data_IF_347132701472
#
_entry.id   IF_347132701472
#
_cell.length_a   1.000
_cell.length_b   1.000
_cell.length_c   1.000
_cell.angle_alpha   90.00
_cell.angle_beta   90.00
_cell.angle_gamma   90.00
#
_symmetry.space_group_name_H-M   'P 1'
#
loop_
_entity.id
_entity.type
_entity.pdbx_description
1 polymer ?
#
# COMPACT_ATOMS: atom_id res chain seq x y z
N UNK A 1 -37.53 -43.33 -78.28
CA UNK A 1 -38.30 -44.72 -77.51
C UNK A 1 -37.14 -45.17 -77.39
N UNK A 2 -37.11 -45.26 -75.70
CA UNK A 2 -36.34 -45.67 -75.02
C UNK A 2 -35.91 -44.79 -73.92
N UNK A 3 -36.84 -44.31 -72.75
CA UNK A 3 -36.61 -44.83 -71.29
C UNK A 3 -35.20 -45.51 -70.60
N UNK A 4 -35.00 -44.82 -69.30
CA UNK A 4 -35.27 -44.14 -68.05
C UNK A 4 -34.49 -44.01 -67.35
N UNK A 5 -34.35 -43.14 -66.56
CA UNK A 5 -34.68 -42.98 -65.24
C UNK A 5 -34.02 -43.72 -63.93
N UNK A 6 -33.13 -43.33 -63.08
CA UNK A 6 -33.23 -43.25 -61.55
C UNK A 6 -31.45 -43.30 -60.50
N UNK A 7 -31.54 -42.16 -59.86
CA UNK A 7 -31.00 -41.80 -58.61
C UNK A 7 -29.69 -42.52 -58.32
N UNK A 8 -28.34 -42.02 -57.70
CA UNK A 8 -28.75 -41.83 -56.02
C UNK A 8 -27.86 -40.94 -55.94
N UNK A 9 -28.61 -39.63 -55.17
CA UNK A 9 -27.84 -38.42 -54.60
C UNK A 9 -26.92 -39.15 -53.34
N UNK A 10 -25.86 -39.25 -53.00
CA UNK A 10 -25.26 -40.10 -51.72
C UNK A 10 -24.60 -38.08 -51.07
N UNK A 11 -25.50 -37.52 -50.20
CA UNK A 11 -25.19 -36.69 -48.75
C UNK A 11 -24.41 -37.35 -47.93
N UNK A 12 -22.99 -37.15 -47.97
CA UNK A 12 -22.25 -37.68 -46.68
C UNK A 12 -22.34 -36.35 -45.33
N UNK A 13 -22.90 -36.99 -45.00
CA UNK A 13 -23.23 -35.77 -43.73
C UNK A 13 -21.62 -35.57 -42.84
N UNK A 14 -20.83 -35.03 -42.69
CA UNK A 14 -19.39 -35.03 -42.24
C UNK A 14 -20.03 -34.27 -40.93
N UNK A 15 -20.10 -34.94 -40.25
CA UNK A 15 -20.57 -33.96 -38.65
C UNK A 15 -19.08 -33.76 -38.10
N UNK A 16 -19.03 -32.21 -38.52
CA UNK A 16 -18.25 -31.73 -37.82
C UNK A 16 -18.32 -31.38 -36.24
N UNK A 17 -17.52 -32.26 -35.89
CA UNK A 17 -17.28 -32.16 -34.29
C UNK A 17 -16.91 -30.44 -34.10
N UNK A 18 -17.43 -29.21 -33.29
CA UNK A 18 -16.72 -28.34 -32.67
C UNK A 18 -16.00 -28.94 -31.87
N UNK A 19 -14.78 -29.11 -31.35
CA UNK A 19 -14.30 -28.91 -30.23
C UNK A 19 -14.45 -27.46 -29.28
N UNK A 20 -15.23 -27.10 -28.93
CA UNK A 20 -15.20 -25.79 -27.88
C UNK A 20 -13.90 -26.18 -26.87
N UNK A 21 -12.55 -25.63 -27.37
CA UNK A 21 -11.23 -25.88 -26.74
C UNK A 21 -11.79 -24.46 -25.60
N UNK A 22 -12.21 -24.80 -23.93
CA UNK A 22 -12.25 -23.86 -23.35
C UNK A 22 -10.72 -23.14 -23.24
N UNK A 23 -10.83 -22.04 -23.71
CA UNK A 23 -10.06 -21.19 -23.66
C UNK A 23 -9.89 -20.79 -22.11
N UNK A 24 -8.58 -21.34 -21.63
CA UNK A 24 -7.92 -21.69 -20.30
C UNK A 24 -7.89 -19.99 -20.30
N UNK A 25 -8.41 -19.10 -19.71
CA UNK A 25 -8.17 -17.15 -19.31
C UNK A 25 -6.39 -17.58 -19.37
N UNK A 26 -5.70 -16.57 -19.92
CA UNK A 26 -4.20 -16.34 -20.31
C UNK A 26 -3.75 -16.10 -18.64
N UNK A 27 -2.91 -16.81 -18.00
CA UNK A 27 -2.73 -16.40 -16.81
C UNK A 27 -1.81 -15.29 -16.96
N UNK A 28 -2.82 -14.20 -16.17
CA UNK A 28 -2.01 -12.54 -16.11
C UNK A 28 -1.25 -12.20 -14.42
N UNK A 29 -1.17 -13.98 -13.96
CA UNK A 29 -0.61 -13.10 -12.70
C UNK A 29 0.45 -12.18 -12.42
N UNK A 30 1.49 -13.00 -12.94
CA UNK A 30 2.61 -11.52 -13.09
C UNK A 30 2.39 -10.43 -13.78
N UNK A 31 1.13 -9.99 -14.32
CA UNK A 31 0.80 -8.75 -14.74
C UNK A 31 0.24 -7.87 -13.53
N UNK A 32 -0.64 -8.55 -12.69
CA UNK A 32 -1.50 -8.20 -11.74
C UNK A 32 -0.33 -8.09 -10.49
N UNK A 33 0.74 -9.15 -10.77
CA UNK A 33 1.40 -8.29 -9.26
C UNK A 33 2.57 -7.22 -9.99
N UNK A 34 2.87 -7.06 -10.40
CA UNK A 34 3.77 -6.10 -11.80
C UNK A 34 2.94 -5.17 -11.14
N UNK A 35 1.72 -4.88 -12.00
CA UNK A 35 0.34 -3.12 -11.39
C UNK A 35 0.65 -3.27 -10.03
N UNK A 36 0.65 -3.98 -9.19
CA UNK A 36 0.18 -3.80 -7.89
C UNK A 36 1.73 -3.49 -7.16
N UNK A 37 2.66 -4.43 -7.81
CA UNK A 37 4.19 -3.40 -7.28
C UNK A 37 4.29 -1.81 -7.29
N UNK A 38 4.08 -1.98 -8.76
CA UNK A 38 4.26 -0.24 -9.33
C UNK A 38 3.27 0.38 -8.65
N UNK A 39 2.09 0.47 -8.21
CA UNK A 39 1.49 1.24 -7.33
C UNK A 39 2.11 1.33 -5.84
N UNK A 40 2.55 0.35 -5.63
CA UNK A 40 2.93 0.60 -3.73
C UNK A 40 4.52 1.04 -3.78
N UNK A 41 5.07 1.02 -4.92
CA UNK A 41 6.65 1.64 -5.37
C UNK A 41 6.38 3.44 -5.26
N UNK A 42 5.35 3.70 -5.38
CA UNK A 42 4.84 5.03 -4.88
C UNK A 42 4.06 5.67 -4.11
N UNK A 43 3.79 4.75 -3.37
CA UNK A 43 3.33 4.60 -1.91
C UNK A 43 3.47 3.68 -0.63
N UNK A 44 4.53 4.18 -0.21
CA UNK A 44 4.91 3.65 1.22
C UNK A 44 4.33 3.67 1.80
N UNK A 45 4.41 2.62 3.30
CA UNK A 45 4.16 3.04 4.36
C UNK A 45 4.97 3.61 5.72
N UNK A 46 4.06 4.15 5.98
CA UNK A 46 4.42 4.97 7.14
C UNK A 46 3.89 5.91 8.76
N UNK A 47 4.82 5.95 9.67
CA UNK A 47 3.89 5.33 10.73
C UNK A 47 2.69 6.28 11.58
N UNK A 48 2.85 7.28 10.79
CA UNK A 48 0.84 8.69 10.82
C UNK A 48 0.34 7.82 9.93
N UNK A 49 -1.30 7.88 10.35
CA UNK A 49 -2.27 7.38 8.93
C UNK A 49 -2.22 9.09 7.84
N UNK A 50 -1.80 10.33 8.72
CA UNK A 50 -1.32 11.50 8.06
C UNK A 50 -0.38 12.29 8.11
N UNK A 51 0.45 12.93 7.42
CA UNK A 51 0.87 13.60 8.03
C UNK A 51 1.15 14.12 9.01
N UNK A 52 2.05 14.95 9.51
CA UNK A 52 2.25 15.80 11.04
C UNK A 52 3.01 16.91 10.90
N UNK A 53 3.06 17.58 10.92
CA UNK A 53 3.95 19.19 10.92
C UNK A 53 4.86 19.07 12.10
N UNK A 54 5.88 19.28 11.54
CA UNK A 54 7.02 19.73 12.83
C UNK A 54 7.96 21.11 12.47
N UNK A 55 8.44 21.49 13.53
CA UNK A 55 8.55 21.19 14.79
C UNK A 55 7.21 21.28 16.00
N UNK A 56 7.13 20.29 16.50
CA UNK A 56 5.82 20.02 17.41
C UNK A 56 6.45 20.05 18.76
N UNK A 57 5.40 20.34 20.09
CA UNK A 57 5.35 20.99 21.33
C UNK A 57 4.52 20.08 22.13
N UNK A 58 5.15 19.44 22.83
CA UNK A 58 4.15 18.52 23.79
C UNK A 58 4.99 18.82 25.35
N UNK A 59 3.68 19.01 26.06
CA UNK A 59 4.09 18.65 27.58
C UNK A 59 4.98 17.89 28.44
N UNK A 60 5.92 18.16 29.11
CA UNK A 60 6.70 17.32 29.35
C UNK A 60 6.09 16.24 30.53
N UNK A 61 4.94 16.74 30.90
CA UNK A 61 4.26 15.60 31.95
C UNK A 61 2.80 14.58 31.57
N UNK A 62 3.06 14.94 29.72
CA UNK A 62 1.76 14.09 28.80
C UNK A 62 2.58 13.22 28.22
N UNK A 63 2.74 11.77 28.72
CA UNK A 63 4.07 10.92 29.24
C UNK A 63 3.70 9.85 27.53
N UNK A 64 2.54 9.94 26.75
CA UNK A 64 1.41 9.21 25.95
C UNK A 64 1.63 9.83 24.96
N UNK A 65 1.98 11.10 24.54
CA UNK A 65 2.62 11.91 23.63
C UNK A 65 3.84 12.36 23.32
N UNK A 66 4.08 12.15 24.89
CA UNK A 66 5.90 12.32 24.29
C UNK A 66 6.45 10.81 24.00
N UNK A 67 5.98 9.95 23.88
CA UNK A 67 6.86 8.37 24.21
C UNK A 67 7.10 8.41 22.34
N UNK A 68 6.49 8.37 21.84
CA UNK A 68 6.63 7.75 19.88
C UNK A 68 7.29 8.81 19.79
N UNK A 69 7.57 10.76 20.10
CA UNK A 69 8.88 11.16 19.94
C UNK A 69 9.95 11.21 20.53
N UNK A 70 9.92 10.68 21.52
CA UNK A 70 11.09 10.09 22.42
C UNK A 70 11.64 8.96 21.50
N UNK A 71 11.24 8.17 21.25
CA UNK A 71 11.14 6.66 20.56
C UNK A 71 12.22 7.08 19.29
N UNK A 72 11.65 8.28 18.56
CA UNK A 72 12.39 8.77 17.73
C UNK A 72 13.99 9.90 17.60
N UNK A 73 13.54 10.09 18.60
CA UNK A 73 15.14 10.80 19.12
C UNK A 73 15.79 9.62 19.68
N UNK A 74 15.73 8.68 20.34
CA UNK A 74 16.52 7.83 20.64
C UNK A 74 17.11 6.88 19.18
N UNK A 75 15.98 7.05 18.16
CA UNK A 75 16.69 6.87 16.62
C UNK A 75 17.68 7.80 16.17
N UNK A 76 18.03 8.83 16.81
CA UNK A 76 18.37 10.19 16.29
C UNK A 76 17.74 10.76 14.96
N UNK A 77 16.04 10.74 14.71
CA UNK A 77 15.68 11.21 13.77
C UNK A 77 15.16 12.48 14.42
N UNK A 78 14.77 12.84 15.61
CA UNK A 78 14.49 13.82 15.64
C UNK A 78 15.53 14.40 17.48
N UNK A 79 15.48 15.82 17.08
CA UNK A 79 16.08 16.45 18.89
C UNK A 79 15.17 16.94 19.51
N UNK A 80 15.33 16.73 21.00
CA UNK A 80 14.31 17.54 21.90
C UNK A 80 14.62 18.60 22.64
N UNK A 81 14.08 19.64 22.56
CA UNK A 81 14.44 20.99 23.00
C UNK A 81 13.84 21.32 24.17
N UNK A 82 14.13 21.25 25.52
CA UNK A 82 12.63 21.92 26.27
C UNK A 82 12.84 23.35 26.08
N UNK A 83 11.13 23.77 25.98
CA UNK A 83 10.86 25.16 26.05
C UNK A 83 9.96 25.28 27.03
N UNK A 84 9.46 26.73 27.19
CA UNK A 84 8.46 27.10 27.99
C UNK A 84 6.83 27.62 26.89
N UNK A 85 5.93 26.85 27.58
CA UNK A 85 4.58 27.00 26.74
C UNK A 85 3.96 27.82 27.95
N UNK A 86 3.23 29.11 27.07
CA UNK A 86 2.57 29.96 27.60
C UNK A 86 1.01 29.56 27.82
N UNK A 87 0.80 28.59 28.88
CA UNK A 87 -1.05 28.46 28.73
C UNK A 87 -1.69 29.48 29.87
N UNK A 88 -2.38 29.93 29.23
CA UNK A 88 -3.31 30.97 29.35
C UNK A 88 -2.24 32.09 30.01
N UNK A 89 -2.13 33.65 30.12
CA UNK A 89 -1.97 34.65 29.97
C UNK A 89 -0.47 35.11 31.21
N UNK A 90 -0.56 33.92 31.83
CA UNK A 90 0.32 33.77 33.25
C UNK A 90 0.72 32.62 33.67
N UNK A 91 0.47 31.57 32.60
CA UNK A 91 0.66 29.93 33.42
C UNK A 91 1.90 29.21 32.17
N UNK A 92 2.98 29.53 32.71
CA UNK A 92 4.15 28.85 31.92
C UNK A 92 4.20 27.22 32.46
N UNK A 93 3.94 26.64 31.48
CA UNK A 93 4.27 25.09 31.43
C UNK A 93 5.48 24.65 30.82
N UNK A 94 6.34 24.12 31.26
CA UNK A 94 7.20 23.13 30.76
C UNK A 94 6.77 22.18 29.67
N UNK A 95 7.90 22.60 28.49
CA UNK A 95 7.60 21.65 27.00
C UNK A 95 8.79 20.63 26.62
N UNK A 96 8.68 20.06 26.10
CA UNK A 96 10.04 19.72 24.89
C UNK A 96 9.54 19.91 23.51
N UNK A 97 9.86 20.54 22.70
CA UNK A 97 10.22 20.77 21.38
C UNK A 97 10.83 20.01 20.52
N UNK A 98 10.32 19.04 19.81
CA UNK A 98 10.45 17.87 18.71
C UNK A 98 10.90 18.75 17.49
N UNK A 99 11.93 18.63 17.26
CA UNK A 99 12.04 19.04 15.76
C UNK A 99 13.21 17.78 14.86
N UNK A 100 13.58 18.30 13.57
CA UNK A 100 13.95 17.21 12.72
C UNK A 100 15.59 17.46 12.61
N UNK A 101 16.25 16.12 12.74
CA UNK A 101 17.91 16.27 12.84
C UNK A 101 18.30 15.75 11.10
N UNK A 102 19.14 16.04 11.44
CA UNK A 102 19.91 15.49 9.60
C UNK A 102 19.35 14.51 9.38
N UNK A 103 19.84 13.43 10.37
CA UNK A 103 19.32 11.99 9.66
C UNK A 103 17.89 11.65 9.73
N UNK A 104 16.89 12.76 10.42
CA UNK A 104 15.86 12.97 10.46
C UNK A 104 15.40 13.59 9.10
N UNK A 105 15.65 14.66 8.78
CA UNK A 105 15.26 15.38 7.23
C UNK A 105 15.65 14.18 6.62
N UNK A 106 16.88 13.51 6.46
CA UNK A 106 17.01 12.30 5.22
C UNK A 106 15.81 11.30 4.80
N UNK A 107 15.34 11.03 6.41
CA UNK A 107 14.49 10.03 6.46
C UNK A 107 12.91 10.34 6.15
N UNK A 108 13.01 11.74 5.61
CA UNK A 108 11.78 12.55 6.23
C UNK A 108 10.70 12.52 4.66
N UNK A 109 9.67 12.18 4.85
CA UNK A 109 8.83 12.25 3.34
C UNK A 109 7.70 13.73 3.63
N UNK A 110 8.45 14.50 2.83
CA UNK A 110 7.50 15.80 3.05
C UNK A 110 6.05 15.62 2.35
N UNK A 111 5.19 16.32 2.98
CA UNK A 111 3.97 16.28 2.22
C UNK A 111 3.87 17.30 1.32
N UNK A 112 3.86 16.83 -0.26
CA UNK A 112 4.00 18.27 -1.44
C UNK A 112 3.17 19.27 -1.32
N UNK A 113 1.67 19.23 -0.30
CA UNK A 113 0.89 20.00 -0.31
C UNK A 113 0.69 20.99 0.74
N UNK A 114 1.52 20.78 1.88
CA UNK A 114 1.51 21.11 3.21
C UNK A 114 2.91 21.12 3.21
N UNK A 115 3.33 22.97 3.41
CA UNK A 115 4.97 22.77 3.43
C UNK A 115 5.20 22.42 5.41
N UNK A 116 6.07 21.98 5.55
CA UNK A 116 6.53 22.17 7.13
C UNK A 116 5.61 20.41 7.82
N UNK A 117 4.87 19.88 6.86
CA UNK A 117 4.23 18.26 7.68
C UNK A 117 5.34 17.51 6.45
N UNK A 118 4.66 16.17 6.96
CA UNK A 118 5.23 15.33 6.18
C UNK A 118 5.17 13.71 7.42
N UNK A 119 5.67 12.68 6.51
CA UNK A 119 6.17 11.64 7.70
C UNK A 119 7.05 10.53 7.97
N UNK A 120 7.64 9.90 8.31
CA UNK A 120 8.65 8.95 8.55
C UNK A 120 8.32 7.79 7.94
N UNK A 121 8.45 7.43 6.75
CA UNK A 121 8.02 6.13 5.85
C UNK A 121 9.16 5.44 6.03
N UNK A 122 8.39 4.33 6.19
CA UNK A 122 9.51 2.84 6.90
C UNK A 122 9.93 1.86 5.60
N UNK A 123 8.65 1.54 4.31
CA UNK A 123 9.09 0.57 4.32
C UNK A 123 7.91 0.76 2.67
N UNK A 124 7.99 -0.32 1.71
CA UNK A 124 7.32 -0.11 0.84
C UNK A 124 6.49 -1.64 0.80
N UNK A 125 5.19 -2.18 0.38
CA UNK A 125 4.66 -3.05 0.07
C UNK A 125 5.15 -4.15 -1.51
N UNK A 126 5.50 -4.93 -0.79
CA UNK A 126 6.12 -6.01 -2.25
C UNK A 126 5.49 -7.33 -2.50
N UNK A 127 4.44 -7.59 -3.23
CA UNK A 127 3.67 -8.83 -3.54
C UNK A 127 4.50 -9.87 -3.13
N UNK A 128 3.55 -10.89 -2.76
CA UNK A 128 4.53 -12.16 -2.90
C UNK A 128 3.91 -12.97 -3.58
N UNK A 129 2.09 -13.48 -3.46
CA UNK A 129 1.85 -14.24 -4.02
C UNK A 129 0.19 -13.53 -4.00
N UNK A 130 0.11 -13.98 -5.40
CA UNK A 130 -1.55 -13.91 -5.75
C UNK A 130 -2.06 -14.96 -4.89
N UNK A 131 -3.45 -14.90 -4.58
CA UNK A 131 -4.47 -15.61 -4.03
C UNK A 131 -5.53 -16.08 -4.54
N UNK A 132 -5.80 -14.62 -5.41
CA UNK A 132 -7.21 -15.39 -6.26
C UNK A 132 -7.40 -13.55 -7.17
N UNK A 133 -8.11 -14.13 -8.12
CA UNK A 133 -8.61 -12.60 -9.02
C UNK A 133 -9.75 -13.27 -9.74
N UNK A 134 -10.40 -12.08 -9.95
CA UNK A 134 -11.82 -12.49 -10.56
C UNK A 134 -12.06 -12.11 -11.94
N UNK A 135 -10.85 -12.08 -12.86
CA UNK A 135 -10.63 -11.39 -14.22
C UNK A 135 -11.84 -12.04 -15.26
N UNK A 136 -12.79 -11.49 -16.10
CA UNK A 136 -13.47 -11.40 -16.61
C UNK A 136 -13.89 -11.14 -18.47
N UNK A 137 -12.28 -10.56 -18.29
CA UNK A 137 -12.30 -9.93 -19.76
C UNK A 137 -11.43 -9.05 -20.06
N UNK A 138 -10.89 -8.90 -21.55
CA UNK A 138 -9.77 -8.65 -22.37
C UNK A 138 -9.74 -7.11 -22.53
N UNK A 139 -10.56 -6.45 -22.36
CA UNK A 139 -10.76 -4.85 -22.90
C UNK A 139 -10.73 -3.81 -21.79
N UNK A 140 -10.01 -2.63 -22.66
CA UNK A 140 -9.89 -1.82 -21.82
C UNK A 140 -10.94 -1.10 -20.92
N UNK A 141 -11.02 -0.67 -19.35
CA UNK A 141 -12.25 -0.60 -18.65
C UNK A 141 -12.76 -1.11 -18.24
N UNK A 142 -11.86 -2.95 -18.06
CA UNK A 142 -12.62 -4.09 -17.37
C UNK A 142 -11.78 -3.94 -16.08
N UNK A 143 -12.54 -4.10 -15.07
CA UNK A 143 -11.76 -4.27 -13.90
C UNK A 143 -11.79 -5.94 -13.35
N UNK A 144 -10.42 -6.21 -12.36
CA UNK A 144 -11.03 -7.42 -11.60
C UNK A 144 -10.15 -7.34 -10.00
N UNK A 145 -10.68 -7.69 -9.04
CA UNK A 145 -10.02 -7.65 -7.72
C UNK A 145 -9.66 -8.80 -7.45
N UNK A 146 -8.24 -8.65 -6.98
CA UNK A 146 -7.24 -9.46 -6.50
C UNK A 146 -7.17 -9.60 -5.32
N UNK A 147 -6.96 -10.81 -4.71
CA UNK A 147 -6.89 -10.80 -3.20
C UNK A 147 -5.10 -11.26 -3.53
N UNK A 148 -4.21 -11.00 -2.69
CA UNK A 148 -2.65 -10.94 -2.49
C UNK A 148 -2.02 -10.91 -0.94
N UNK A 149 -0.95 -11.82 -1.32
CA UNK A 149 0.29 -11.90 0.36
C UNK A 149 1.00 -10.76 -0.17
N UNK A 150 1.77 -10.17 0.64
CA UNK A 150 2.72 -9.09 0.65
C UNK A 150 3.68 -9.07 1.99
N UNK A 151 4.66 -9.06 1.76
CA UNK A 151 5.65 -8.86 2.54
C UNK A 151 6.26 -7.10 2.19
N UNK A 152 7.07 -7.17 3.54
CA UNK A 152 7.28 -5.31 3.36
C UNK A 152 9.08 -4.95 3.17
N UNK A 153 9.15 -4.53 1.68
CA UNK A 153 10.49 -4.43 1.26
C UNK A 153 11.05 -3.22 1.58
N UNK A 154 12.48 -3.19 1.94
CA UNK A 154 13.11 -1.71 2.07
C UNK A 154 12.86 -1.50 3.73
N UNK A 155 13.04 -2.40 4.12
CA UNK A 155 12.14 -1.46 5.94
C UNK A 155 13.44 -1.19 6.68
N UNK A 156 13.54 0.07 6.91
CA UNK A 156 14.27 1.46 7.48
C UNK A 156 14.94 0.95 8.95
N UNK A 157 16.09 0.46 9.21
CA UNK A 157 16.33 0.63 10.27
C UNK A 157 16.09 0.81 11.61
N UNK A 158 15.85 2.21 11.35
CA UNK A 158 15.09 2.64 12.86
C UNK A 158 13.74 2.47 12.90
N UNK A 159 13.01 1.85 12.01
CA UNK A 159 11.75 1.43 12.65
C UNK A 159 11.50 -0.18 12.88
N UNK A 160 12.95 -0.92 12.39
CA UNK A 160 13.06 -2.39 12.87
C UNK A 160 13.79 -2.44 14.48
N UNK A 161 13.94 -0.95 15.42
CA UNK A 161 14.41 -0.70 16.64
C UNK A 161 13.36 -1.61 17.52
N UNK A 162 13.06 -1.89 18.73
CA UNK A 162 12.41 -2.47 19.47
C UNK A 162 11.59 -1.31 20.62
N UNK A 163 12.78 -0.13 20.69
CA UNK A 163 12.12 1.16 21.21
C UNK A 163 11.11 1.82 20.23
N UNK A 164 11.13 1.83 19.16
CA UNK A 164 10.84 2.68 17.86
C UNK A 164 9.28 1.16 17.81
N UNK A 165 9.14 0.21 17.76
CA UNK A 165 8.07 -0.78 17.62
C UNK A 165 7.08 -0.78 19.02
N UNK A 166 7.85 -0.47 20.34
CA UNK A 166 7.12 -0.39 21.52
C UNK A 166 6.05 1.17 21.16
N UNK A 167 7.10 1.84 20.61
CA UNK A 167 5.96 3.35 20.68
C UNK A 167 5.18 3.28 19.84
N UNK A 168 4.93 2.31 18.68
CA UNK A 168 4.53 2.55 17.60
C UNK A 168 3.35 0.98 17.27
N UNK A 169 2.77 0.16 17.98
CA UNK A 169 2.48 -0.92 18.14
C UNK A 169 1.92 -0.86 16.93
N UNK A 170 1.16 -0.21 15.86
CA UNK A 170 0.58 -0.68 14.88
C UNK A 170 2.12 -1.06 13.64
N UNK A 171 3.21 -0.60 13.67
CA UNK A 171 4.42 -0.89 12.99
C UNK A 171 4.95 -2.12 13.30
N UNK A 172 4.63 -2.59 14.91
CA UNK A 172 5.09 -3.59 15.47
C UNK A 172 4.12 -5.01 14.83
N UNK A 173 2.94 -4.55 14.79
CA UNK A 173 2.36 -5.39 14.08
C UNK A 173 2.28 -5.93 12.52
N UNK A 174 2.80 -4.68 12.19
CA UNK A 174 2.81 -4.56 10.08
C UNK A 174 4.32 -5.42 9.88
N UNK A 175 5.14 -5.22 10.84
CA UNK A 175 6.72 -5.44 10.83
C UNK A 175 6.45 -7.27 10.87
N UNK A 176 5.52 -7.50 11.67
CA UNK A 176 5.37 -9.54 12.01
C UNK A 176 4.73 -10.24 11.42
N UNK A 177 3.47 -9.57 10.55
CA UNK A 177 2.09 -10.04 9.88
C UNK A 177 2.69 -10.62 8.68
N UNK A 178 1.96 -11.64 8.43
CA UNK A 178 1.91 -12.31 7.32
C UNK A 178 0.75 -11.35 6.10
N UNK A 179 1.31 -10.96 5.84
CA UNK A 179 0.14 -9.26 5.36
C UNK A 179 -0.48 -10.14 4.33
N UNK A 180 -2.16 -9.78 4.18
CA UNK A 180 -2.51 -10.08 3.14
C UNK A 180 -3.21 -9.05 3.01
N UNK A 181 -3.79 -8.31 1.63
CA UNK A 181 -4.73 -7.54 1.09
C UNK A 181 -5.23 -7.74 -0.19
N UNK A 182 -6.51 -7.01 -0.25
CA UNK A 182 -7.44 -6.95 -1.85
C UNK A 182 -7.39 -5.90 -2.08
N UNK A 183 -7.20 -5.55 -3.77
CA UNK A 183 -7.44 -4.17 -4.52
C UNK A 183 -8.19 -4.22 -5.53
N UNK A 184 -8.69 -3.14 -6.13
CA UNK A 184 -9.45 -3.23 -7.50
C UNK A 184 -8.67 -3.19 -8.77
N UNK A 185 -7.97 -3.91 -9.73
CA UNK A 185 -7.50 -3.08 -11.03
C UNK A 185 -8.30 -2.68 -12.05
N UNK A 186 -7.97 -1.74 -13.18
CA UNK A 186 -8.42 -1.41 -14.09
C UNK A 186 -7.53 -2.02 -15.13
N UNK A 187 -8.16 -2.69 -16.20
CA UNK A 187 -7.41 -3.01 -17.33
C UNK A 187 -7.66 -1.29 -18.09
N UNK A 188 -6.16 -0.91 -18.61
CA UNK A 188 -5.94 0.53 -19.23
C UNK A 188 -5.08 -0.19 -20.95
N UNK A 189 -5.18 0.65 -21.51
CA UNK A 189 -4.22 0.33 -22.87
C UNK A 189 -2.79 0.18 -22.33
N UNK A 190 -2.39 0.43 -20.71
CA UNK A 190 -1.26 0.13 -20.68
C UNK A 190 -1.03 -0.81 -19.71
N UNK A 191 -1.66 -1.70 -19.60
CA UNK A 191 -2.06 -2.70 -19.10
C UNK A 191 -2.39 -2.53 -17.76
N UNK A 192 -2.89 -3.23 -16.76
CA UNK A 192 -3.45 -3.44 -15.16
C UNK A 192 -2.63 -1.98 -14.77
N UNK A 193 -3.37 -0.99 -14.14
CA UNK A 193 -3.59 -0.35 -12.76
C UNK A 193 -4.24 -0.39 -11.87
N UNK A 194 -3.74 -0.34 -10.59
CA UNK A 194 -4.57 -0.28 -9.31
C UNK A 194 -5.64 0.55 -9.68
N UNK A 195 -7.00 0.70 -9.12
CA UNK A 195 -7.88 1.21 -9.20
C UNK A 195 -7.69 2.04 -7.77
N UNK A 196 -6.88 3.54 -7.49
CA UNK A 196 -6.84 3.89 -6.50
C UNK A 196 -8.13 4.14 -5.95
N UNK A 197 -8.55 2.92 -5.25
CA UNK A 197 -9.38 3.50 -4.04
C UNK A 197 -9.38 5.01 -3.40
N UNK A 198 -10.31 5.75 -3.02
CA UNK A 198 -9.98 6.67 -2.13
C UNK A 198 -9.00 6.12 -1.18
N UNK A 199 -7.95 6.66 -0.75
CA UNK A 199 -6.92 6.04 0.12
C UNK A 199 -7.13 4.99 0.97
N UNK A 200 -7.50 3.82 0.82
CA UNK A 200 -7.68 3.16 2.12
C UNK A 200 -7.62 3.33 3.27
N UNK A 201 -8.72 4.07 3.70
CA UNK A 201 -8.09 4.59 5.37
C UNK A 201 -8.34 2.96 6.27
N UNK A 202 -7.90 1.52 6.19
CA UNK A 202 -8.25 1.02 6.81
C UNK A 202 -6.77 0.08 6.83
N UNK A 203 -6.06 -0.02 6.36
CA UNK A 203 -4.70 -1.05 5.94
C UNK A 203 -3.61 -0.20 5.97
N UNK A 204 -3.40 1.16 6.19
CA UNK A 204 -1.86 1.75 6.66
C UNK A 204 -2.49 2.87 7.70
N UNK A 205 -1.99 2.68 9.16
CA UNK A 205 -2.12 3.56 9.62
C UNK A 205 -2.06 3.00 11.33
N UNK A 206 -0.69 2.85 11.21
CA UNK A 206 -0.18 3.15 12.95
C UNK A 206 -0.84 4.26 13.79
N UNK A 207 -1.37 4.07 14.58
CA UNK A 207 -2.10 5.02 15.76
C UNK A 207 -2.98 5.75 15.41
N UNK A 208 -4.10 6.23 16.21
CA UNK A 208 -5.20 7.18 15.97
C UNK A 208 -4.61 7.91 17.63
#
# INVERSE_FOLDING_TARGET
>A
MRLGSRSIITAAVITIVAVTGCKTPKDETGNLKTAINHYYDQWPECLWKQPIQLPQQHAQDDTDKIRPFDALVDQGLLSRTPVEKTKLLVLKTAANSYDLTDKGRSNWTPDPNNPGYGNFCYAHRRVKDILSNTYSGTQPGTTTTVSYTYTLGDVKDWAQAPETQNAFPGLATALAATNQATTVLVLTNDGWKVQAATKPTDDSGVVQ
#
